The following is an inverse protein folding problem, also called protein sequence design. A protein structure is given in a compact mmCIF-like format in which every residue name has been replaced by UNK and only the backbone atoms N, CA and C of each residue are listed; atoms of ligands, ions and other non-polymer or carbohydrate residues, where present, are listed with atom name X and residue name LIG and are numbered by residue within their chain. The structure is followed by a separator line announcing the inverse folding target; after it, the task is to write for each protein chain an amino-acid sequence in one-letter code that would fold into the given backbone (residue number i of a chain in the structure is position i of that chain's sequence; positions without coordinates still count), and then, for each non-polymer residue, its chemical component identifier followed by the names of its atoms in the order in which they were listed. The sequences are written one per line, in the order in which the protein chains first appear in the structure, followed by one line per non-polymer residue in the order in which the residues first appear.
data_IF_765109445756
#
_entry.id   IF_765109445756
#
_cell.length_a   1.000
_cell.length_b   1.000
_cell.length_c   1.000
_cell.angle_alpha   90.00
_cell.angle_beta   90.00
_cell.angle_gamma   90.00
#
_symmetry.space_group_name_H-M   'P 1'
#
loop_
_entity.id
_entity.type
_entity.pdbx_description
1 polymer ?
#
# COMPACT_ATOMS: atom_id res chain seq x y z
N UNK A 1 22.95 15.11 -10.69
CA UNK A 1 21.63 15.49 -10.00
C UNK A 1 20.59 15.03 -11.05
N UNK A 2 19.41 13.95 -10.72
CA UNK A 2 18.65 13.49 -11.48
C UNK A 2 17.38 14.41 -11.56
N UNK A 3 16.81 15.24 -10.85
CA UNK A 3 16.14 16.52 -11.06
C UNK A 3 16.03 17.66 -11.61
N UNK A 4 15.60 17.75 -12.59
CA UNK A 4 15.30 19.02 -13.16
C UNK A 4 14.98 20.75 -11.86
N UNK A 5 14.93 21.63 -11.90
CA UNK A 5 14.23 22.97 -11.20
C UNK A 5 12.70 22.53 -11.17
N UNK A 6 12.27 22.59 -12.03
CA UNK A 6 10.86 22.21 -11.78
C UNK A 6 10.28 21.17 -11.01
N UNK A 7 11.07 19.71 -11.19
CA UNK A 7 10.66 18.45 -10.63
C UNK A 7 10.79 18.72 -8.85
N UNK A 8 11.87 19.29 -8.69
CA UNK A 8 12.37 19.72 -7.18
C UNK A 8 11.38 20.96 -6.71
N UNK A 9 11.05 21.79 -7.31
CA UNK A 9 9.85 22.79 -6.80
C UNK A 9 8.56 22.19 -7.06
N UNK A 10 8.55 21.12 -7.87
CA UNK A 10 6.83 20.45 -7.73
C UNK A 10 6.72 20.20 -6.30
N UNK A 11 7.87 18.68 -6.10
CA UNK A 11 8.03 17.77 -5.04
C UNK A 11 7.93 18.79 -3.69
N UNK A 12 8.65 19.63 -3.31
CA UNK A 12 8.73 20.62 -2.43
C UNK A 12 7.74 21.23 -2.01
N UNK A 13 6.68 21.41 -3.21
CA UNK A 13 5.08 22.14 -3.19
C UNK A 13 4.46 21.10 -2.31
N UNK A 14 4.46 19.73 -2.84
CA UNK A 14 3.38 18.76 -2.38
C UNK A 14 4.23 18.38 -0.95
N UNK A 15 5.23 18.42 -0.65
CA UNK A 15 5.70 18.09 0.70
C UNK A 15 5.24 19.19 1.98
N UNK A 16 5.13 20.54 1.17
CA UNK A 16 4.95 21.68 1.79
C UNK A 16 3.23 21.76 2.06
N UNK A 17 2.29 20.85 0.96
CA UNK A 17 1.29 21.09 1.34
C UNK A 17 0.54 20.04 1.78
N UNK A 18 1.19 18.65 1.98
CA UNK A 18 1.64 17.69 2.99
C UNK A 18 1.24 17.81 4.48
N UNK A 19 -0.33 17.52 5.27
CA UNK A 19 -0.08 17.31 6.57
C UNK A 19 0.83 16.54 7.04
N UNK A 20 1.34 15.73 7.28
CA UNK A 20 2.31 15.05 7.42
C UNK A 20 3.38 15.38 8.31
N UNK A 21 4.19 16.26 6.76
CA UNK A 21 5.05 17.27 6.69
C UNK A 21 5.41 17.62 8.23
N UNK A 22 6.76 17.72 8.87
CA UNK A 22 6.60 18.51 10.15
C UNK A 22 6.71 19.89 10.22
N UNK A 23 6.51 20.39 10.60
CA UNK A 23 6.49 22.34 11.21
C UNK A 23 8.10 22.35 10.48
N UNK A 24 9.24 21.84 11.07
CA UNK A 24 10.23 22.14 10.90
C UNK A 24 11.07 21.95 9.66
N UNK A 25 10.65 20.57 9.14
CA UNK A 25 10.21 20.20 7.57
C UNK A 25 9.98 21.11 6.79
N UNK A 26 8.62 21.65 6.57
CA UNK A 26 8.09 22.23 6.20
C UNK A 26 8.80 23.66 6.19
N UNK A 27 9.29 24.66 7.43
CA UNK A 27 10.32 25.29 7.22
C UNK A 27 11.32 25.50 6.04
N UNK A 28 12.45 24.39 6.38
CA UNK A 28 13.38 23.59 5.37
C UNK A 28 12.69 23.92 3.54
N UNK A 29 11.51 23.11 3.95
CA UNK A 29 11.18 23.00 2.53
C UNK A 29 10.94 24.43 1.99
N UNK A 30 9.93 25.20 2.37
CA UNK A 30 9.65 26.40 2.48
C UNK A 30 10.83 27.44 1.60
N UNK A 31 12.16 27.32 2.71
CA UNK A 31 13.07 28.24 2.56
C UNK A 31 13.89 28.23 1.60
N UNK A 32 14.07 26.47 0.78
CA UNK A 32 14.44 26.12 -0.24
C UNK A 32 13.63 26.87 -1.85
N UNK A 33 12.17 26.63 -1.68
CA UNK A 33 11.24 27.18 -2.45
C UNK A 33 11.50 28.38 -2.84
N UNK A 34 11.37 29.24 -1.94
CA UNK A 34 11.72 30.38 -1.86
C UNK A 34 13.09 31.28 -2.73
N UNK A 35 13.47 30.45 -2.53
CA UNK A 35 15.00 30.46 -3.30
C UNK A 35 14.79 30.15 -4.73
N UNK A 36 14.46 28.87 -5.01
CA UNK A 36 14.50 28.67 -6.03
C UNK A 36 13.82 29.29 -6.62
N UNK A 37 12.36 30.26 -6.23
CA UNK A 37 11.69 31.09 -7.24
C UNK A 37 12.04 32.78 -7.17
N UNK A 38 12.95 32.75 -6.22
CA UNK A 38 14.17 34.38 -6.50
C UNK A 38 14.85 34.16 -7.51
N UNK A 39 15.21 33.12 -8.19
CA UNK A 39 15.77 33.10 -9.40
C UNK A 39 17.25 32.83 -8.61
N UNK A 40 17.68 32.80 -7.71
CA UNK A 40 18.94 32.35 -6.87
C UNK A 40 19.26 30.86 -7.74
N UNK A 41 20.79 30.70 -7.82
CA UNK A 41 21.28 29.50 -8.33
C UNK A 41 20.71 28.36 -7.57
N UNK A 42 19.94 27.27 -9.35
CA UNK A 42 19.41 25.91 -8.36
C UNK A 42 20.32 25.40 -7.98
N UNK A 43 21.75 25.12 -8.08
CA UNK A 43 23.01 23.68 -7.96
C UNK A 43 23.39 24.59 -5.92
N UNK A 44 23.01 26.05 -5.87
CA UNK A 44 23.23 26.18 -4.77
C UNK A 44 22.36 26.30 -3.58
N UNK A 45 20.93 26.12 -4.11
CA UNK A 45 19.87 26.12 -3.16
C UNK A 45 19.38 24.44 -2.67
N UNK A 46 19.77 24.17 -4.01
CA UNK A 46 19.80 22.11 -3.68
C UNK A 46 20.56 21.58 -2.51
N UNK A 47 22.09 22.44 -2.98
CA UNK A 47 23.32 22.13 -2.02
C UNK A 47 23.02 22.29 -0.48
N UNK A 48 22.32 23.48 -0.21
CA UNK A 48 21.32 24.05 1.29
C UNK A 48 20.65 23.19 1.81
N UNK A 49 19.92 22.92 1.11
CA UNK A 49 18.32 21.86 1.07
C UNK A 49 19.06 20.99 1.83
N UNK A 50 20.05 20.11 0.57
CA UNK A 50 20.67 18.78 1.17
C UNK A 50 21.44 18.69 2.39
N UNK A 51 22.29 19.96 2.70
CA UNK A 51 23.50 20.27 3.69
C UNK A 51 22.10 19.77 5.29
N UNK A 52 20.81 21.03 4.83
CA UNK A 52 20.31 20.93 6.05
C UNK A 52 19.17 19.48 6.08
N UNK A 53 18.90 19.03 5.34
CA UNK A 53 18.24 17.50 5.50
C UNK A 53 19.28 16.20 5.65
N UNK A 54 20.49 16.48 4.99
CA UNK A 54 21.59 15.11 5.67
C UNK A 54 21.79 14.63 7.39
N UNK A 55 22.13 15.56 8.25
CA UNK A 55 21.97 15.44 9.53
C UNK A 55 20.55 14.84 9.95
N UNK A 56 19.61 15.01 9.81
CA UNK A 56 17.75 14.48 9.85
C UNK A 56 17.87 12.82 9.24
N UNK A 57 17.84 12.71 7.82
CA UNK A 57 17.85 11.69 7.30
C UNK A 57 19.32 10.41 7.70
N UNK A 58 20.32 10.69 7.74
CA UNK A 58 21.18 9.90 8.70
C UNK A 58 20.58 9.40 10.40
N UNK A 59 19.68 10.29 10.77
CA UNK A 59 19.10 9.65 11.76
C UNK A 59 17.88 8.99 11.83
N UNK A 60 17.33 8.82 10.57
CA UNK A 60 16.03 8.45 10.82
C UNK A 60 14.73 9.33 10.91
N UNK A 61 15.16 10.64 11.24
CA UNK A 61 14.31 11.76 11.82
C UNK A 61 13.54 12.63 10.72
N UNK A 62 13.70 12.46 9.59
CA UNK A 62 12.83 12.97 8.43
C UNK A 62 11.50 11.93 8.10
N UNK A 63 10.48 12.62 8.18
CA UNK A 63 9.17 12.21 7.44
C UNK A 63 9.59 11.55 6.63
N UNK A 64 8.97 10.62 6.04
CA UNK A 64 8.72 9.46 5.19
C UNK A 64 8.87 10.16 3.55
N UNK A 65 8.24 10.98 3.59
CA UNK A 65 7.91 12.12 2.19
C UNK A 65 8.79 12.83 1.68
N UNK A 66 9.37 13.04 2.99
CA UNK A 66 10.82 14.29 3.15
C UNK A 66 12.40 13.10 2.81
N UNK A 67 11.98 12.20 3.30
CA UNK A 67 13.05 10.89 3.33
C UNK A 67 13.18 10.31 1.77
N UNK A 68 12.11 10.19 1.16
CA UNK A 68 12.16 9.47 -0.42
C UNK A 68 12.63 11.11 -1.12
N UNK A 69 11.93 12.13 -1.30
CA UNK A 69 12.33 13.08 -1.95
C UNK A 69 14.06 13.84 -1.29
N UNK A 70 14.48 13.30 0.09
CA UNK A 70 15.78 13.48 0.09
C UNK A 70 16.89 13.09 -1.03
N UNK A 71 16.40 11.26 -0.69
CA UNK A 71 16.98 10.33 -1.36
C UNK A 71 17.23 10.53 -3.42
N UNK A 72 15.95 10.87 -3.70
CA UNK A 72 16.01 11.48 -5.21
C UNK A 72 16.78 12.32 -5.39
N UNK A 73 16.94 13.56 -3.99
CA UNK A 73 17.87 14.92 -4.35
C UNK A 73 19.07 14.63 -4.25
N UNK A 74 19.48 13.29 -3.47
CA UNK A 74 20.68 13.01 -3.08
C UNK A 74 21.38 12.09 -4.24
N UNK A 75 20.52 11.42 -4.61
CA UNK A 75 21.44 9.79 -5.50
C UNK A 75 21.32 8.99 -4.73
N UNK A 76 21.39 9.16 -3.45
CA UNK A 76 21.60 8.46 -2.19
C UNK A 76 20.92 6.98 -2.82
N UNK A 77 21.23 5.80 -3.76
CA UNK A 77 20.70 4.43 -3.84
C UNK A 77 20.07 3.83 -2.49
N UNK A 78 20.52 4.50 -1.53
CA UNK A 78 19.42 3.63 -0.61
C UNK A 78 18.51 3.37 -0.45
N UNK A 79 17.24 3.99 -1.52
CA UNK A 79 15.85 3.40 -1.64
C UNK A 79 15.88 4.05 -2.58
N UNK A 80 16.42 3.84 -4.37
CA UNK A 80 15.33 4.11 -5.23
C UNK A 80 14.37 2.68 -4.81
N UNK A 81 13.00 3.08 -5.08
CA UNK A 81 11.81 1.73 -4.71
C UNK A 81 12.73 0.93 -5.29
N UNK A 82 13.10 -0.45 -3.81
CA UNK A 82 13.79 -1.98 -4.65
C UNK A 82 12.86 -2.62 -5.82
N UNK A 83 12.46 -1.38 -6.44
CA UNK A 83 11.74 -2.19 -8.01
C UNK A 83 12.45 -3.49 -8.75
N UNK A 84 13.62 -3.36 -8.17
CA UNK A 84 14.73 -4.53 -8.75
C UNK A 84 14.33 -5.40 -8.11
N UNK A 85 13.86 -5.93 -6.49
CA UNK A 85 13.59 -6.56 -6.02
C UNK A 85 12.13 -7.39 -5.85
N UNK A 86 11.39 -6.30 -6.97
CA UNK A 86 10.24 -6.79 -6.61
C UNK A 86 9.44 -6.88 -8.82
N UNK A 87 10.62 -7.82 -8.87
CA UNK A 87 10.51 -8.16 -10.52
C UNK A 87 10.36 -9.89 -10.33
N UNK A 88 10.19 -9.99 -11.24
CA UNK A 88 9.90 -11.77 -10.87
C UNK A 88 11.78 -12.46 -12.17
N UNK A 89 12.59 -12.74 -11.48
CA UNK A 89 13.32 -13.28 -10.86
C UNK A 89 13.71 -14.68 -11.33
N UNK A 90 12.84 -15.58 -10.98
CA UNK A 90 12.62 -17.05 -11.43
C UNK A 90 11.16 -17.28 -11.99
N UNK A 91 11.30 -16.83 -13.35
CA UNK A 91 9.89 -17.62 -13.93
C UNK A 91 9.11 -18.72 -13.82
N UNK A 92 10.08 -19.70 -13.48
CA UNK A 92 9.81 -20.97 -14.05
C UNK A 92 9.23 -21.58 -12.20
N UNK A 93 9.40 -20.49 -11.08
CA UNK A 93 8.95 -20.88 -9.56
C UNK A 93 8.67 -19.51 -8.97
N UNK A 94 8.56 -18.46 -9.58
CA UNK A 94 7.64 -17.27 -9.43
C UNK A 94 6.61 -16.88 -10.06
N UNK A 95 5.48 -16.43 -9.10
CA UNK A 95 3.95 -16.11 -9.56
C UNK A 95 3.81 -14.54 -9.27
N UNK A 96 2.70 -13.91 -9.25
CA UNK A 96 2.83 -12.63 -9.02
C UNK A 96 0.90 -12.94 -8.49
N UNK A 97 0.46 -11.96 -7.27
CA UNK A 97 -0.27 -11.96 -7.01
C UNK A 97 -0.78 -10.52 -6.30
N UNK A 98 -2.44 -10.03 -7.04
CA UNK A 98 -2.60 -8.70 -6.32
C UNK A 98 -4.00 -8.73 -6.10
N UNK A 99 -3.88 -8.51 -4.84
CA UNK A 99 -4.81 -7.88 -3.99
C UNK A 99 -5.10 -6.86 -3.50
N UNK A 100 -6.51 -5.85 -3.08
CA UNK A 100 -7.24 -5.37 -3.16
C UNK A 100 -8.07 -5.61 -1.64
N UNK A 101 -7.69 -5.05 -0.28
CA UNK A 101 -8.77 -5.30 0.90
C UNK A 101 -8.43 -4.20 1.90
N UNK A 102 -8.55 -3.15 1.50
CA UNK A 102 -8.84 -1.71 2.13
C UNK A 102 -7.25 -1.15 2.36
N UNK A 103 -6.61 -0.18 3.05
CA UNK A 103 -6.17 -0.09 3.56
C UNK A 103 -4.46 -0.77 3.49
N UNK A 104 -4.10 -0.24 2.57
CA UNK A 104 -2.64 -1.43 1.95
C UNK A 104 -1.74 -1.72 3.15
N UNK A 105 -1.26 -1.19 4.38
CA UNK A 105 -0.62 -0.88 5.15
C UNK A 105 -0.66 -2.18 6.14
N UNK A 106 -1.95 -2.40 6.40
CA UNK A 106 -2.88 -3.56 6.90
C UNK A 106 -2.57 -4.67 6.07
N UNK A 107 -1.84 -5.00 4.76
CA UNK A 107 -2.69 -6.06 3.94
C UNK A 107 -0.92 -6.62 3.62
N UNK A 108 -0.08 -5.54 3.72
CA UNK A 108 1.66 -5.85 3.64
C UNK A 108 2.16 -7.01 4.74
N UNK A 109 2.36 -6.69 6.08
CA UNK A 109 3.33 -7.41 6.89
C UNK A 109 2.23 -9.12 7.27
N UNK A 110 0.88 -9.22 6.65
CA UNK A 110 0.42 -10.71 6.74
C UNK A 110 0.82 -11.44 5.83
N UNK A 111 1.16 -10.41 4.71
CA UNK A 111 1.53 -11.50 3.51
C UNK A 111 3.39 -11.75 3.61
N UNK A 112 4.38 -10.48 3.29
CA UNK A 112 5.60 -10.19 3.86
C UNK A 112 5.96 -11.05 4.89
N UNK A 113 5.64 -11.60 5.80
CA UNK A 113 6.24 -12.33 7.03
C UNK A 113 5.79 -14.00 6.36
N UNK A 114 4.83 -14.20 5.81
CA UNK A 114 4.41 -16.05 5.47
C UNK A 114 5.44 -16.65 4.91
N UNK A 115 5.86 -17.39 5.00
CA UNK A 115 7.24 -18.93 4.21
C UNK A 115 6.67 -18.59 3.01
N UNK A 116 7.72 -18.26 2.04
CA UNK A 116 7.34 -18.40 0.45
C UNK A 116 7.36 -16.93 -0.38
N UNK A 117 6.81 -16.24 0.68
CA UNK A 117 6.77 -14.87 -0.42
C UNK A 117 8.13 -14.25 -0.57
N UNK A 118 8.35 -13.65 -1.34
CA UNK A 118 9.67 -13.07 -1.89
C UNK A 118 9.60 -11.72 -1.98
N UNK A 119 8.62 -11.01 -2.35
CA UNK A 119 8.33 -9.44 -1.96
C UNK A 119 6.89 -9.29 -1.80
N UNK A 120 6.80 -8.12 -1.42
CA UNK A 120 5.27 -7.39 -1.13
C UNK A 120 5.12 -5.85 -0.98
N UNK A 121 4.47 -5.28 -2.70
CA UNK A 121 4.74 -4.21 -3.39
C UNK A 121 3.30 -3.52 -2.51
N UNK A 122 3.08 -2.03 -1.95
CA UNK A 122 2.38 -1.35 -1.82
C UNK A 122 1.93 -0.47 -3.15
N UNK A 123 0.70 -0.52 -3.43
CA UNK A 123 0.48 0.48 -4.84
C UNK A 123 -1.29 0.57 -5.27
N UNK A 124 -1.52 0.97 -6.37
CA UNK A 124 -2.53 1.47 -6.90
C UNK A 124 -3.20 0.48 -8.46
N UNK A 125 -4.12 -0.61 -8.45
CA UNK A 125 -4.58 -0.61 -9.83
C UNK A 125 -5.80 -0.19 -9.46
N UNK A 126 -6.63 -1.09 -10.82
CA UNK A 126 -8.12 -1.36 -11.07
C UNK A 126 -9.14 -0.22 -12.07
N UNK A 127 -8.01 1.52 -11.69
CA UNK A 127 -8.46 2.84 -12.24
C UNK A 127 -8.17 2.61 -13.72
N UNK A 128 -8.15 4.20 -14.20
CA UNK A 128 -7.80 4.86 -15.08
C UNK A 128 -6.95 5.88 -15.71
N UNK A 129 -6.23 6.03 -14.45
CA UNK A 129 -5.22 7.33 -14.03
C UNK A 129 -4.13 6.90 -14.24
N UNK A 130 -3.07 7.19 -15.17
CA UNK A 130 -1.89 6.61 -15.17
C UNK A 130 -0.80 7.50 -14.38
N UNK A 131 0.04 7.05 -13.42
CA UNK A 131 1.16 7.36 -12.85
C UNK A 131 0.45 8.16 -11.52
N UNK A 132 -0.63 7.46 -10.76
CA UNK A 132 -1.45 8.03 -9.55
C UNK A 132 -0.68 8.58 -8.42
N UNK A 133 -1.16 9.29 -7.97
CA UNK A 133 -0.57 9.81 -6.28
C UNK A 133 -1.37 9.08 -5.44
N UNK A 134 -1.32 8.86 -4.37
CA UNK A 134 -1.74 9.35 -2.88
C UNK A 134 -2.91 9.86 -2.98
N UNK A 135 -2.31 11.18 -3.05
CA UNK A 135 -3.58 11.70 -2.75
C UNK A 135 -4.75 11.82 -3.82
N UNK A 136 -4.79 11.74 -5.04
CA UNK A 136 -5.58 11.54 -6.35
C UNK A 136 -6.56 10.31 -5.84
N UNK A 137 -5.65 9.09 -5.84
CA UNK A 137 -6.41 7.73 -5.41
C UNK A 137 -7.19 8.15 -3.96
N UNK A 138 -6.77 8.80 -2.82
CA UNK A 138 -7.22 9.20 -1.42
C UNK A 138 -8.64 9.79 -1.86
N UNK A 139 -8.49 11.02 -2.94
CA UNK A 139 -9.86 11.42 -3.82
C UNK A 139 -10.79 10.77 -4.13
N UNK A 140 -10.45 9.59 -4.61
CA UNK A 140 -11.57 8.60 -4.72
C UNK A 140 -11.86 8.73 -6.36
N UNK A 141 -11.67 9.95 -7.09
CA UNK A 141 -11.66 9.91 -8.53
C UNK A 141 -11.17 9.15 -9.45
N UNK A 142 -10.09 8.19 -9.23
CA UNK A 142 -9.04 8.20 -10.16
C UNK A 142 -9.63 6.85 -10.78
N UNK A 143 -10.44 6.40 -9.84
CA UNK A 143 -11.07 4.49 -10.24
C UNK A 143 -10.15 3.70 -9.71
N UNK A 144 -9.23 3.75 -9.22
CA UNK A 144 -7.87 2.75 -8.40
C UNK A 144 -8.49 2.63 -6.64
N UNK A 145 -8.12 1.12 -6.43
CA UNK A 145 -7.89 0.95 -5.55
C UNK A 145 -6.53 0.64 -5.18
N UNK A 146 -6.53 0.73 -3.37
CA UNK A 146 -5.56 0.24 -2.98
C UNK A 146 -4.86 -0.94 -3.00
N UNK A 147 -3.94 -1.84 -3.38
CA UNK A 147 -3.36 -2.92 -3.71
C UNK A 147 -1.95 -3.51 -3.06
N UNK A 148 -2.21 -4.57 -2.78
CA UNK A 148 -0.62 -4.85 -2.58
C UNK A 148 -0.32 -6.11 -4.24
N UNK A 149 0.83 -5.56 -4.80
CA UNK A 149 1.50 -6.90 -5.22
C UNK A 149 2.63 -7.91 -4.41
N UNK A 150 2.06 -8.93 -4.59
CA UNK A 150 3.22 -10.42 -3.79
C UNK A 150 3.80 -11.30 -4.78
N UNK A 151 4.69 -10.86 -4.87
CA UNK A 151 5.84 -12.21 -5.50
C UNK A 151 6.29 -13.53 -4.69
N UNK A 152 5.84 -14.55 -4.94
CA UNK A 152 5.64 -15.75 -4.39
C UNK A 152 6.43 -16.77 -4.87
N UNK A 153 7.11 -17.60 -4.12
CA UNK A 153 7.98 -18.84 -4.65
C UNK A 153 6.85 -20.03 -4.36
N UNK A 154 6.53 -20.66 -5.72
CA UNK A 154 5.32 -21.67 -6.44
C UNK A 154 5.85 -22.82 -5.58
N UNK A 155 6.88 -22.96 -5.43
CA UNK A 155 7.80 -24.54 -4.82
C UNK A 155 7.49 -24.27 -2.98
N UNK A 156 7.07 -23.24 -2.64
CA UNK A 156 6.60 -22.85 -0.68
C UNK A 156 5.53 -22.55 -0.30
N UNK A 157 4.87 -21.92 -1.57
CA UNK A 157 3.43 -21.35 -1.04
C UNK A 157 2.75 -21.49 -2.78
N UNK A 158 1.78 -21.94 -2.33
CA UNK A 158 0.81 -21.83 -3.33
C UNK A 158 -0.17 -20.60 -3.36
N UNK A 159 -0.58 -20.23 -4.88
CA UNK A 159 -1.93 -19.20 -5.30
C UNK A 159 -2.88 -19.22 -3.98
N UNK A 160 -3.29 -20.79 -3.64
CA UNK A 160 -4.98 -20.85 -3.33
C UNK A 160 -4.67 -20.66 -1.42
N UNK A 161 -3.09 -21.14 -1.12
CA UNK A 161 -2.38 -20.62 0.12
C UNK A 161 -2.31 -18.48 0.53
N UNK A 162 -2.14 -18.24 -0.42
CA UNK A 162 -2.32 -16.78 -0.51
C UNK A 162 -3.44 -16.54 -0.60
N UNK A 163 -4.71 -16.97 -1.22
CA UNK A 163 -6.37 -16.50 -0.96
C UNK A 163 -6.58 -16.59 -0.05
N UNK A 164 -6.34 -17.87 0.94
CA UNK A 164 -6.56 -18.35 2.08
C UNK A 164 -6.45 -17.25 3.46
N UNK A 165 -5.31 -16.62 3.72
CA UNK A 165 -4.57 -15.52 4.14
C UNK A 165 -5.68 -14.32 4.12
N UNK A 166 -5.53 -13.86 2.58
CA UNK A 166 -6.72 -12.68 1.63
C UNK A 166 -7.90 -12.69 2.66
N UNK A 167 -8.86 -14.01 2.65
CA UNK A 167 -9.76 -13.56 3.22
C UNK A 167 -9.81 -13.62 4.91
N UNK A 168 -8.47 -13.87 5.49
CA UNK A 168 -8.66 -13.75 6.98
C UNK A 168 -8.47 -12.48 7.58
N UNK A 169 -7.66 -11.45 6.33
CA UNK A 169 -7.41 -10.58 7.04
C UNK A 169 -8.44 -9.14 6.79
N UNK A 170 -9.19 -9.38 5.45
CA UNK A 170 -10.40 -8.33 4.85
C UNK A 170 -11.94 -8.76 5.52
N UNK A 171 -12.52 -7.65 5.40
CA UNK A 171 -14.41 -8.19 5.37
C UNK A 171 -14.72 -8.11 4.41
N UNK A 172 -14.90 -9.47 3.69
CA UNK A 172 -15.40 -9.80 2.53
C UNK A 172 -16.99 -8.97 2.03
N UNK A 173 -18.03 -8.73 3.06
CA UNK A 173 -19.21 -7.82 3.06
C UNK A 173 -19.33 -6.38 3.02
N UNK A 174 -18.13 -5.71 3.06
CA UNK A 174 -18.18 -4.49 3.51
C UNK A 174 -17.79 -3.45 1.95
N UNK A 175 -18.51 -3.38 1.27
CA UNK A 175 -18.75 -2.70 -0.05
C UNK A 175 -18.39 -1.38 -0.12
N UNK A 176 -18.69 -0.63 1.35
CA UNK A 176 -17.86 0.92 1.80
C UNK A 176 -16.39 1.06 1.90
N UNK A 177 -15.80 0.45 1.79
CA UNK A 177 -14.09 0.26 2.53
C UNK A 177 -14.48 -0.39 3.58
N UNK A 178 -12.95 -0.42 3.97
CA UNK A 178 -12.37 -2.00 5.06
C UNK A 178 -12.34 -1.15 6.47
N UNK A 179 -13.05 -1.58 7.41
CA UNK A 179 -12.61 -1.22 8.61
C UNK A 179 -12.86 0.37 9.33
N UNK A 180 -11.70 1.24 8.97
CA UNK A 180 -11.75 2.77 9.44
C UNK A 180 -11.93 3.25 8.25
N UNK A 181 -10.97 2.88 6.64
CA UNK A 181 -10.77 2.75 5.36
C UNK A 181 -12.19 3.00 5.16
N UNK A 182 -12.73 4.41 4.40
CA UNK A 182 -13.92 4.41 4.11
C UNK A 182 -13.85 5.28 2.59
N UNK A 183 -14.50 4.54 1.60
CA UNK A 183 -14.67 5.09 -0.07
C UNK A 183 -13.82 3.77 -0.60
N UNK A 184 -14.40 4.15 -2.40
CA UNK A 184 -14.50 2.88 -2.87
C UNK A 184 -12.98 2.66 -3.44
N UNK A 185 -12.02 3.66 -3.14
CA UNK A 185 -10.45 3.20 -3.33
C UNK A 185 -10.09 1.82 -2.19
N UNK A 186 -11.03 1.44 -1.35
CA UNK A 186 -10.62 0.58 -0.30
C UNK A 186 -11.38 -0.45 -0.31
N UNK A 187 -12.36 -0.43 -1.42
CA UNK A 187 -13.15 -1.54 -1.52
C UNK A 187 -12.50 -2.95 -1.88
N UNK A 188 -12.72 -4.26 -1.51
CA UNK A 188 -11.86 -5.58 -1.78
C UNK A 188 -11.96 -6.27 -3.17
N UNK A 189 -11.06 -5.98 -3.99
CA UNK A 189 -10.78 -7.28 -4.92
C UNK A 189 -9.72 -7.75 -5.09
N UNK A 190 -9.57 -8.70 -6.02
CA UNK A 190 -9.08 -10.30 -6.45
C UNK A 190 -8.48 -9.65 -7.54
N UNK A 191 -7.12 -8.99 -8.22
CA UNK A 191 -7.14 -8.95 -9.38
C UNK A 191 -6.41 -10.41 -10.05
N UNK A 192 -6.51 -11.02 -11.30
CA UNK A 192 -6.45 -12.34 -11.25
C UNK A 192 -5.44 -11.84 -12.68
N UNK A 193 -4.10 -12.70 -12.53
CA UNK A 193 -3.50 -12.87 -13.82
C UNK A 193 -3.61 -13.84 -14.58
N UNK A 194 -4.19 -14.49 -15.07
CA UNK A 194 -4.64 -15.89 -15.45
C UNK A 194 -5.94 -16.21 -15.27
N UNK A 195 -6.08 -17.41 -16.30
CA UNK A 195 -7.57 -18.38 -15.98
C UNK A 195 -7.62 -19.25 -14.70
N UNK A 196 -6.06 -19.71 -14.44
CA UNK A 196 -5.94 -20.62 -13.15
C UNK A 196 -6.36 -20.02 -11.98
N UNK A 197 -5.79 -18.87 -11.73
CA UNK A 197 -6.38 -17.86 -10.64
C UNK A 197 -7.31 -17.25 -10.29
N UNK A 198 -8.46 -16.96 -11.58
CA UNK A 198 -9.22 -16.48 -11.77
C UNK A 198 -10.42 -18.14 -10.81
N UNK A 199 -9.87 -19.21 -11.41
CA UNK A 199 -10.77 -20.41 -11.00
C UNK A 199 -10.81 -20.90 -9.49
N UNK A 200 -9.37 -20.17 -9.15
CA UNK A 200 -9.35 -20.70 -7.41
C UNK A 200 -9.25 -19.50 -6.69
N UNK A 201 -10.04 -18.43 -7.39
CA UNK A 201 -10.24 -16.84 -6.88
C UNK A 201 -12.10 -17.14 -6.51
N UNK A 202 -12.61 -17.73 -7.52
CA UNK A 202 -13.95 -17.88 -7.63
C UNK A 202 -14.47 -18.88 -6.72
N UNK A 203 -13.65 -20.28 -6.91
CA UNK A 203 -14.17 -21.55 -6.14
C UNK A 203 -13.73 -21.45 -4.46
N UNK A 204 -13.00 -20.24 -4.40
CA UNK A 204 -12.78 -19.81 -2.43
C UNK A 204 -14.12 -19.18 -2.29
N UNK A 205 -14.40 -17.89 -3.24
CA UNK A 205 -15.66 -17.28 -3.31
C UNK A 205 -16.30 -17.85 -3.20
N UNK A 206 -16.97 -18.70 -3.36
CA UNK A 206 -18.14 -19.55 -2.88
C UNK A 206 -18.21 -20.37 -1.79
N UNK A 207 -16.65 -21.26 -1.41
CA UNK A 207 -16.86 -21.82 -0.34
C UNK A 207 -17.07 -20.82 0.59
N UNK A 208 -16.57 -19.48 0.82
CA UNK A 208 -16.56 -18.84 1.74
C UNK A 208 -18.07 -18.15 1.31
N UNK A 209 -19.26 -18.11 0.84
CA UNK A 209 -20.54 -17.78 0.63
C UNK A 209 -21.18 -18.89 1.39
N UNK A 210 -21.01 -20.48 0.85
CA UNK A 210 -21.50 -21.23 1.31
C UNK A 210 -21.33 -21.63 2.87
N UNK A 211 -20.16 -21.41 3.21
CA UNK A 211 -19.65 -21.15 4.88
C UNK A 211 -20.57 -20.79 5.45
N UNK A 212 -21.63 -20.08 4.87
CA UNK A 212 -22.74 -19.52 6.21
C UNK A 212 -22.34 -18.23 7.08
N UNK A 213 -21.25 -18.07 7.11
CA UNK A 213 -19.89 -17.03 8.33
C UNK A 213 -20.38 -15.72 8.04
N UNK A 214 -21.00 -15.01 7.14
CA UNK A 214 -21.33 -13.80 6.82
C UNK A 214 -22.94 -13.33 6.85
N UNK A 215 -23.33 -12.34 6.88
CA UNK A 215 -25.23 -12.15 7.34
C UNK A 215 -24.83 -11.77 5.93
N UNK A 216 -24.23 -10.60 5.61
CA UNK A 216 -24.04 -9.88 4.10
C UNK A 216 -24.05 -10.56 3.27
N UNK A 217 -24.59 -10.34 1.86
CA UNK A 217 -23.29 -10.71 0.75
C UNK A 217 -22.10 -10.44 0.36
N UNK A 218 -21.42 -11.44 0.06
CA UNK A 218 -19.88 -11.48 -0.28
C UNK A 218 -19.59 -10.83 -1.89
N UNK A 219 -19.48 -9.31 -1.34
CA UNK A 219 -19.05 -8.47 -2.04
C UNK A 219 -17.79 -8.31 -2.88
N UNK A 220 -17.04 -9.20 -2.49
CA UNK A 220 -15.26 -8.86 -2.79
C UNK A 220 -15.43 -9.28 -4.42
N UNK A 221 -15.24 -8.31 -5.74
CA UNK A 221 -14.93 -8.53 -6.58
C UNK A 221 -13.92 -9.47 -7.33
N UNK A 222 -13.67 -9.67 -8.34
CA UNK A 222 -12.96 -10.75 -8.89
C UNK A 222 -12.77 -9.91 -10.71
N UNK A 223 -11.70 -9.46 -10.70
CA UNK A 223 -11.08 -9.01 -12.10
C UNK A 223 -10.07 -9.37 -12.89
N UNK A 224 -10.21 -8.94 -13.85
CA UNK A 224 -8.55 -9.57 -14.96
C UNK A 224 -7.68 -8.12 -14.05
N UNK A 225 -6.26 -8.44 -14.24
CA UNK A 225 -5.04 -7.53 -13.52
C UNK A 225 -4.93 -6.11 -14.30
N UNK A 226 -5.20 -5.22 -13.89
CA UNK A 226 -4.69 -4.54 -15.21
C UNK A 226 -3.28 -3.86 -14.72
N UNK A 227 -2.71 -2.65 -15.41
CA UNK A 227 -1.20 -1.71 -14.88
C UNK A 227 -1.47 -1.76 -12.94
N UNK A 228 -0.55 -2.07 -12.63
CA UNK A 228 -0.31 -1.78 -11.19
C UNK A 228 1.11 -0.63 -11.24
N UNK A 229 0.40 0.60 -10.18
CA UNK A 229 1.13 1.56 -10.09
C UNK A 229 2.05 1.64 -8.33
N UNK A 230 3.16 1.07 -8.79
CA UNK A 230 3.83 1.20 -6.93
C UNK A 230 3.10 2.73 -6.33
N UNK A 231 3.48 2.37 -5.25
CA UNK A 231 2.89 3.37 -4.28
C UNK A 231 4.06 4.24 -3.83
N UNK A 232 4.17 5.21 -3.65
CA UNK A 232 5.54 6.08 -3.09
C UNK A 232 6.04 5.55 -1.46
N UNK A 233 7.38 5.31 -1.71
CA UNK A 233 8.27 4.74 -0.84
C UNK A 233 7.99 5.05 0.32
N UNK A 234 7.04 6.04 0.89
CA UNK A 234 6.92 6.56 2.13
C UNK A 234 5.78 5.09 2.92
N UNK A 235 5.29 4.96 2.22
CA UNK A 235 3.70 3.43 1.86
C UNK A 235 4.05 2.36 1.99
N UNK A 236 5.65 2.02 1.66
CA UNK A 236 6.46 0.87 1.53
C UNK A 236 6.69 0.58 3.09
N UNK A 237 6.59 -0.99 3.49
CA UNK A 237 7.06 -1.56 4.44
C UNK A 237 6.52 -0.74 5.63
N UNK A 238 5.07 0.58 5.86
CA UNK A 238 4.85 1.19 6.74
C UNK A 238 5.01 0.75 8.28
N UNK A 239 4.41 -0.72 8.07
CA UNK A 239 5.10 -1.69 9.49
C UNK A 239 5.89 -1.48 10.20
N UNK A 240 7.42 -1.50 9.64
CA UNK A 240 8.72 -1.27 10.09
C UNK A 240 9.09 0.05 10.09
N UNK A 241 8.77 0.75 9.22
CA UNK A 241 9.06 2.31 9.24
C UNK A 241 8.07 3.07 10.12
N UNK A 242 7.09 2.61 10.52
CA UNK A 242 6.50 3.43 11.12
C UNK A 242 5.35 2.27 12.50
N UNK A 243 6.39 1.48 13.22
CA UNK A 243 5.68 0.34 13.80
C UNK A 243 5.07 1.02 15.54
N UNK A 244 4.65 2.15 15.89
CA UNK A 244 3.87 2.19 16.64
C UNK A 244 2.58 2.82 16.39
N UNK A 245 2.71 3.83 15.26
CA UNK A 245 1.46 3.87 14.55
C UNK A 245 0.77 2.25 14.03
N UNK A 246 1.34 1.81 13.20
CA UNK A 246 1.24 0.78 12.43
C UNK A 246 0.37 -0.30 13.67
N UNK A 247 1.02 -0.15 14.55
CA UNK A 247 0.29 -1.25 15.72
C UNK A 247 -0.88 -1.04 16.30
N UNK A 248 -1.40 0.64 16.71
CA UNK A 248 -2.32 1.13 17.00
C UNK A 248 -3.27 0.88 16.03
N UNK A 249 -3.33 0.97 14.24
CA UNK A 249 -4.42 0.52 13.34
C UNK A 249 -4.39 -1.12 13.56
N UNK A 250 -3.49 -1.64 13.63
CA UNK A 250 -3.47 -3.33 13.69
C UNK A 250 -4.26 -3.83 14.94
N UNK A 251 -4.05 -3.27 16.01
CA UNK A 251 -4.95 -3.28 17.30
C UNK A 251 -6.54 -2.69 17.12
N UNK A 252 -6.68 -1.80 16.53
CA UNK A 252 -7.97 -1.28 15.96
C UNK A 252 -8.83 -2.07 14.94
N UNK A 253 -8.40 -3.09 13.81
CA UNK A 253 -8.85 -3.85 13.07
C UNK A 253 -8.96 -5.10 13.78
N UNK A 254 -8.03 -5.89 14.70
CA UNK A 254 -8.26 -6.87 15.05
C UNK A 254 -9.25 -6.83 16.00
N UNK A 255 -9.43 -5.78 16.88
CA UNK A 255 -10.79 -5.74 17.66
C UNK A 255 -12.07 -5.77 17.04
N UNK A 256 -11.88 -4.99 15.84
CA UNK A 256 -13.18 -5.15 15.06
C UNK A 256 -13.54 -6.84 14.47
N UNK A 257 -12.58 -7.25 13.82
CA UNK A 257 -12.76 -8.37 13.21
C UNK A 257 -12.92 -9.53 13.89
N UNK A 258 -12.61 -9.22 15.16
CA UNK A 258 -13.20 -10.66 16.70
C UNK A 258 -14.37 -9.93 17.49
N UNK A 259 -14.93 -9.05 17.01
CA UNK A 259 -16.40 -8.52 16.75
C UNK A 259 -17.33 -9.22 16.13
N UNK A 260 -16.97 -8.87 14.58
CA UNK A 260 -17.47 -9.96 13.71
C UNK A 260 -17.82 -11.24 13.48
N UNK A 261 -16.74 -11.68 14.25
CA UNK A 261 -16.92 -13.03 14.01
C UNK A 261 -17.29 -13.77 15.23
N UNK A 262 -17.33 -12.88 16.65
CA UNK A 262 -17.75 -13.09 17.52
C UNK A 262 -19.40 -13.44 17.58
N UNK A 263 -20.15 -11.85 16.83
CA UNK A 263 -21.33 -12.12 16.19
C UNK A 263 -21.83 -13.09 15.11
N UNK A 264 -20.65 -13.44 14.54
CA UNK A 264 -21.37 -14.35 13.11
C UNK A 264 -21.02 -15.95 14.29
N UNK A 265 -20.61 -16.47 15.24
CA UNK A 265 -20.45 -17.40 15.33
C UNK A 265 -21.74 -17.95 16.55
N UNK A 266 -22.03 -16.97 17.12
CA UNK A 266 -23.42 -16.82 18.21
C UNK A 266 -24.66 -17.35 17.61
N UNK A 267 -24.37 -16.57 15.93
CA UNK A 267 -25.63 -16.57 14.89
C UNK A 267 -25.67 -18.60 14.15
N UNK A 268 -24.43 -18.87 13.65
CA UNK A 268 -24.59 -20.14 13.56
C UNK A 268 -24.38 -20.86 14.05
N UNK A 269 -23.82 -21.53 15.45
CA UNK A 269 -24.20 -21.97 16.43
C UNK A 269 -25.95 -21.80 16.80
N UNK A 270 -26.71 -21.37 16.77
CA UNK A 270 -27.86 -21.14 16.88
C UNK A 270 -29.05 -21.84 15.50
N UNK A 271 -28.19 -21.66 14.74
CA UNK A 271 -28.80 -22.18 13.50
C UNK A 271 -28.50 -23.96 13.01
N UNK A 272 -26.89 -24.23 13.74
CA UNK A 272 -27.49 -25.94 14.01
C UNK A 272 -28.04 -26.69 15.12
N UNK A 273 -28.75 -25.53 16.20
CA UNK A 273 -29.61 -26.17 16.97
C UNK A 273 -30.76 -26.37 16.68
N UNK A 274 -31.60 -26.46 15.76
CA UNK A 274 -32.68 -26.84 14.80
C UNK A 274 -32.55 -27.77 14.28
#
# INVERSE_FOLDING_TARGET
MRLTQEEVLEKIYNLILNPNTREWERYLLTTAKDGLEADVSFKDQVAKLEADLRPLALRNNLTPDVTDFYQELTGDESSELKAEKHEIDDPAFQERAIFAGGCFWCMVEPFETHPGIVSVLSGYTGGTTEHPSYDQVSGGYTGHVEAVEIIFDTRIVSYQELMELYWQIIDPADAFGQFQDRGVQYRPIIFTLNEEQREIAEKKKLTVIESGAYKKLIIVEIEAARTFWPAENYHQEFYKKQPKRYKAIKRARQQFLTYQHLKGKLRTGFLRSK
#
